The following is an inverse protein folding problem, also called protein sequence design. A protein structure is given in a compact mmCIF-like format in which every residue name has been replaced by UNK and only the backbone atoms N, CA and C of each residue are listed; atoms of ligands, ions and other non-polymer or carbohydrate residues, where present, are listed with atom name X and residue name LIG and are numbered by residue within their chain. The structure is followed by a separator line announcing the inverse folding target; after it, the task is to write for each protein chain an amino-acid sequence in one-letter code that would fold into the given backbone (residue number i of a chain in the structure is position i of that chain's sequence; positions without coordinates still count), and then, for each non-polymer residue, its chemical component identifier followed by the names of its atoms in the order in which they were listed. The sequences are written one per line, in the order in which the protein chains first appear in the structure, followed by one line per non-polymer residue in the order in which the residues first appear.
data_IF_413846741974
#
_entry.id   IF_413846741974
#
_cell.length_a   1.000
_cell.length_b   1.000
_cell.length_c   1.000
_cell.angle_alpha   90.00
_cell.angle_beta   90.00
_cell.angle_gamma   90.00
#
_symmetry.space_group_name_H-M   'P 1'
#
loop_
_entity.id
_entity.type
_entity.pdbx_description
1 polymer ?
#
# COMPACT_ATOMS: atom_id res chain seq x y z
N UNK A 1 -14.17 -24.85 15.88
CA UNK A 1 -13.33 -24.29 17.24
C UNK A 1 -13.40 -23.14 17.77
N UNK A 2 -13.80 -23.24 19.53
CA UNK A 2 -14.62 -22.38 19.92
C UNK A 2 -13.66 -20.77 20.49
N UNK A 3 -14.15 -19.94 19.99
CA UNK A 3 -13.44 -18.50 20.24
C UNK A 3 -13.67 -18.52 22.11
N UNK A 4 -12.56 -18.62 22.83
CA UNK A 4 -12.15 -18.51 23.73
C UNK A 4 -12.91 -17.05 23.93
N UNK A 5 -13.66 -16.26 24.63
CA UNK A 5 -13.63 -15.15 24.83
C UNK A 5 -12.07 -14.86 25.82
N UNK A 6 -11.76 -13.88 25.06
CA UNK A 6 -10.51 -13.02 25.26
C UNK A 6 -10.77 -12.23 26.99
N UNK A 7 -10.06 -12.71 28.13
CA UNK A 7 -10.01 -11.92 29.45
C UNK A 7 -10.06 -10.46 29.47
N UNK A 8 -10.54 -9.73 29.99
CA UNK A 8 -10.71 -8.29 30.27
C UNK A 8 -9.37 -7.79 30.52
N UNK A 9 -8.12 -8.28 31.21
CA UNK A 9 -7.23 -8.24 31.73
C UNK A 9 -6.20 -8.36 30.43
N UNK A 10 -6.73 -9.26 29.39
CA UNK A 10 -5.66 -9.51 28.39
C UNK A 10 -5.54 -8.07 27.46
N UNK A 11 -7.38 -7.61 27.29
CA UNK A 11 -7.44 -6.48 26.61
C UNK A 11 -7.01 -5.57 26.83
N UNK A 12 -6.49 -4.86 28.20
CA UNK A 12 -6.63 -4.03 28.84
C UNK A 12 -4.63 -3.64 28.69
N UNK A 13 -4.41 -5.36 28.77
CA UNK A 13 -2.62 -4.83 28.93
C UNK A 13 -2.35 -5.24 27.28
N UNK A 14 -3.17 -5.63 26.06
CA UNK A 14 -2.45 -5.09 24.80
C UNK A 14 -2.59 -4.25 24.97
N UNK A 15 -3.96 -3.40 25.06
CA UNK A 15 -3.99 -1.81 24.64
C UNK A 15 -3.53 -0.86 25.54
N UNK A 16 -2.68 -1.01 26.23
CA UNK A 16 -1.48 -0.12 27.50
C UNK A 16 -0.37 -0.91 26.58
N UNK A 17 0.50 -1.65 26.00
CA UNK A 17 1.08 -1.86 25.10
C UNK A 17 1.29 -1.50 23.63
N UNK A 18 -0.08 -0.98 23.45
CA UNK A 18 0.00 -0.05 21.60
C UNK A 18 0.07 1.40 22.32
N UNK A 19 -0.68 1.58 23.35
CA UNK A 19 -0.38 3.08 24.05
C UNK A 19 0.77 3.27 24.47
N UNK A 20 1.60 2.69 24.99
CA UNK A 20 3.09 2.70 25.56
C UNK A 20 3.33 3.22 24.18
N UNK A 21 3.81 2.17 23.18
CA UNK A 21 4.68 1.92 21.80
C UNK A 21 4.23 3.81 21.58
N UNK A 22 2.97 4.00 21.40
CA UNK A 22 2.78 6.29 20.35
C UNK A 22 3.30 6.73 21.53
N UNK A 23 3.24 6.56 22.96
CA UNK A 23 3.97 7.54 24.32
C UNK A 23 5.54 7.74 23.47
N UNK A 24 5.95 6.84 23.00
CA UNK A 24 7.55 6.62 22.53
C UNK A 24 7.93 7.75 21.44
N UNK A 25 6.73 7.65 20.56
CA UNK A 25 6.84 8.47 18.94
C UNK A 25 7.03 9.30 19.62
N UNK A 26 7.87 10.30 19.22
CA UNK A 26 7.76 12.12 19.12
C UNK A 26 6.50 12.68 17.68
N UNK A 27 5.96 13.21 18.48
CA UNK A 27 4.79 14.25 17.23
C UNK A 27 5.53 14.40 16.38
N UNK A 28 4.92 14.29 15.22
CA UNK A 28 5.58 15.29 13.60
C UNK A 28 5.90 16.61 13.89
N UNK A 29 7.18 17.00 13.56
CA UNK A 29 7.46 18.61 13.57
C UNK A 29 6.63 19.17 12.90
N UNK A 30 5.97 18.64 11.60
CA UNK A 30 5.05 19.46 10.58
C UNK A 30 3.75 19.60 11.31
N UNK A 31 3.32 19.13 12.16
CA UNK A 31 2.51 19.29 12.86
C UNK A 31 2.48 20.37 13.65
N UNK A 32 3.04 20.27 14.91
CA UNK A 32 3.64 21.63 15.82
C UNK A 32 3.94 23.03 14.88
N UNK A 33 4.43 22.96 13.62
CA UNK A 33 4.41 24.28 12.36
C UNK A 33 3.33 24.57 12.31
N UNK A 34 2.24 23.83 11.87
CA UNK A 34 0.67 23.71 11.05
C UNK A 34 0.35 24.49 12.66
N UNK A 35 0.37 23.87 14.25
CA UNK A 35 0.05 24.82 15.65
C UNK A 35 0.53 25.86 15.53
N UNK A 36 1.55 26.44 14.82
CA UNK A 36 2.02 27.40 15.19
C UNK A 36 3.43 27.39 16.32
N UNK A 37 3.26 26.21 17.11
CA UNK A 37 4.42 25.44 18.10
C UNK A 37 6.00 25.57 17.27
N UNK A 38 6.28 26.55 16.87
CA UNK A 38 8.11 26.51 16.45
C UNK A 38 9.46 25.66 17.83
N UNK A 39 9.00 26.57 18.67
CA UNK A 39 9.94 25.46 19.72
C UNK A 39 10.06 24.22 20.18
N UNK A 40 8.54 24.08 19.89
CA UNK A 40 7.81 22.33 19.88
C UNK A 40 8.43 22.08 18.99
N UNK A 41 8.42 21.95 17.58
CA UNK A 41 9.22 21.36 16.60
C UNK A 41 10.55 21.40 16.68
N UNK A 42 11.54 22.51 17.22
CA UNK A 42 12.83 22.23 17.17
C UNK A 42 13.24 21.40 17.99
N UNK A 43 12.56 21.36 18.78
CA UNK A 43 12.69 20.36 20.22
C UNK A 43 12.34 18.40 19.10
N UNK A 44 11.70 18.51 18.68
CA UNK A 44 11.17 17.59 18.03
C UNK A 44 11.95 16.80 17.12
N UNK A 45 12.53 17.94 16.09
CA UNK A 45 13.67 17.59 15.37
C UNK A 45 14.49 17.33 15.70
N UNK A 46 14.83 18.13 16.96
CA UNK A 46 16.44 18.18 17.86
C UNK A 46 16.34 16.40 17.60
N UNK A 47 15.60 16.10 18.66
CA UNK A 47 15.25 14.24 19.10
C UNK A 47 15.17 13.90 17.77
N UNK A 48 14.95 13.77 16.94
CA UNK A 48 14.84 13.24 15.46
C UNK A 48 16.54 13.05 14.74
N UNK A 49 16.87 14.19 15.13
CA UNK A 49 18.44 14.05 14.28
C UNK A 49 19.64 13.82 14.84
N UNK A 50 20.55 13.47 14.07
CA UNK A 50 21.75 12.81 14.82
C UNK A 50 22.20 13.74 16.02
N UNK A 51 22.83 13.25 17.11
CA UNK A 51 23.46 14.08 18.15
C UNK A 51 24.81 15.14 17.52
N UNK A 52 24.36 16.57 17.88
CA UNK A 52 25.85 17.56 16.86
C UNK A 52 24.85 18.26 15.41
N UNK A 53 23.76 17.58 15.16
CA UNK A 53 23.09 18.15 14.18
C UNK A 53 22.92 19.85 13.85
N UNK A 54 22.75 20.75 13.26
CA UNK A 54 22.11 21.73 13.64
C UNK A 54 20.60 21.62 12.77
N UNK A 55 19.54 21.57 13.64
CA UNK A 55 18.29 21.83 12.60
C UNK A 55 17.96 22.61 12.57
N UNK A 56 18.34 23.78 12.53
CA UNK A 56 17.93 24.80 12.38
C UNK A 56 17.75 24.71 10.93
N UNK A 57 18.37 24.89 9.73
CA UNK A 57 18.26 24.42 8.18
C UNK A 57 16.98 23.55 7.95
N UNK A 58 17.06 22.74 8.40
CA UNK A 58 15.72 21.85 7.91
C UNK A 58 14.35 22.50 8.66
N UNK A 59 14.77 22.91 9.56
CA UNK A 59 12.98 23.58 10.58
C UNK A 59 12.68 24.97 9.63
N UNK A 60 13.92 25.55 9.16
CA UNK A 60 13.35 26.26 8.29
C UNK A 60 12.56 26.20 6.61
N UNK A 61 13.87 24.99 6.12
CA UNK A 61 13.25 24.54 5.06
C UNK A 61 11.47 23.88 5.15
N UNK A 62 11.16 23.25 6.05
CA UNK A 62 9.98 22.56 6.61
C UNK A 62 8.94 23.64 6.54
N UNK A 63 9.55 24.58 7.07
CA UNK A 63 8.51 26.44 7.24
C UNK A 63 8.07 27.08 5.96
N UNK A 64 8.95 27.18 4.75
CA UNK A 64 9.04 27.26 3.85
C UNK A 64 8.16 26.36 2.76
N UNK A 65 8.30 25.10 3.12
CA UNK A 65 7.84 23.82 2.47
C UNK A 65 5.93 24.42 2.95
N UNK A 66 5.76 24.31 3.93
CA UNK A 66 4.32 24.50 4.53
C UNK A 66 3.53 25.97 4.23
N UNK A 67 4.44 26.76 4.04
CA UNK A 67 3.89 28.24 3.44
C UNK A 67 3.58 27.77 2.06
N UNK A 68 4.83 27.24 1.31
CA UNK A 68 4.01 27.03 -0.26
C UNK A 68 2.72 26.02 -0.17
N UNK A 69 2.95 24.56 0.53
CA UNK A 69 1.91 23.99 0.51
C UNK A 69 0.53 24.70 1.03
N UNK A 70 0.39 25.30 1.78
CA UNK A 70 -0.85 26.35 2.22
C UNK A 70 -1.11 27.14 1.35
N UNK A 71 -0.03 28.19 0.54
CA UNK A 71 -1.03 29.31 -0.63
C UNK A 71 -1.15 27.87 -1.70
N UNK A 72 -0.91 26.72 -2.30
CA UNK A 72 -0.90 26.00 -3.34
C UNK A 72 -2.42 25.46 -2.70
N UNK A 73 -2.67 25.35 -2.02
CA UNK A 73 -3.88 24.16 -1.36
C UNK A 73 -5.23 25.12 -1.47
N UNK A 74 -5.06 26.77 -0.89
CA UNK A 74 -6.06 27.52 -0.97
C UNK A 74 -6.45 28.07 -2.33
N UNK A 75 -5.30 27.80 -3.09
CA UNK A 75 -5.89 27.61 -4.50
C UNK A 75 -6.57 26.29 -5.09
N UNK A 76 -6.88 25.35 -4.83
CA UNK A 76 -7.03 24.17 -5.40
C UNK A 76 -8.58 23.58 -4.63
N UNK A 77 -9.47 23.65 -5.50
CA UNK A 77 -10.85 22.73 -5.01
C UNK A 77 -10.30 21.69 -5.67
N UNK A 78 -11.68 20.65 -5.13
CA UNK A 78 -11.48 19.20 -5.35
C UNK A 78 -12.42 19.20 -6.97
N UNK A 79 -12.97 20.01 -7.34
CA UNK A 79 -14.03 20.24 -8.77
C UNK A 79 -12.21 20.08 -9.52
N UNK A 80 -10.99 20.50 -9.45
CA UNK A 80 -9.87 20.84 -10.53
C UNK A 80 -9.48 19.17 -10.63
N UNK A 81 -9.62 18.16 -9.66
CA UNK A 81 -9.73 16.63 -10.06
C UNK A 81 -10.00 16.63 -11.30
N UNK A 82 -11.08 17.09 -11.78
CA UNK A 82 -12.06 16.31 -13.16
C UNK A 82 -11.87 17.44 -14.58
N UNK A 83 -11.13 18.28 -13.70
CA UNK A 83 -10.13 19.37 -15.18
C UNK A 83 -9.43 18.29 -16.59
N UNK A 84 -9.87 18.20 -17.35
CA UNK A 84 -9.16 17.52 -18.69
C UNK A 84 -7.82 17.00 -18.29
N UNK A 85 -7.07 18.03 -18.26
CA UNK A 85 -5.53 17.70 -17.90
C UNK A 85 -4.89 16.77 -16.49
N UNK A 86 -6.19 16.88 -15.92
CA UNK A 86 -5.43 16.42 -14.34
C UNK A 86 -6.35 14.93 -14.14
N UNK A 87 -7.66 14.55 -15.13
CA UNK A 87 -8.43 13.69 -15.27
C UNK A 87 -7.90 13.04 -15.65
N UNK A 88 -6.81 12.47 -16.62
CA UNK A 88 -6.18 12.09 -17.06
C UNK A 88 -5.30 11.21 -16.39
N UNK A 89 -4.94 12.07 -15.45
CA UNK A 89 -3.60 11.65 -14.47
C UNK A 89 -4.43 10.84 -13.51
N UNK A 90 -5.52 11.22 -12.69
CA UNK A 90 -6.18 10.15 -12.08
C UNK A 90 -6.90 9.56 -12.15
N UNK A 91 -7.70 9.18 -13.69
CA UNK A 91 -7.90 8.30 -13.85
C UNK A 91 -6.99 6.82 -14.13
N UNK A 92 -5.42 7.46 -14.71
CA UNK A 92 -3.88 6.21 -14.40
C UNK A 92 -4.06 5.37 -13.20
N UNK A 93 -4.31 6.65 -12.00
CA UNK A 93 -3.79 6.34 -10.50
C UNK A 93 -4.98 5.68 -10.48
N UNK A 94 -6.18 5.51 -10.80
CA UNK A 94 -6.97 5.05 -9.98
C UNK A 94 -7.35 3.51 -10.99
N UNK A 95 -7.22 3.74 -12.11
CA UNK A 95 -6.75 1.75 -12.72
C UNK A 95 -5.66 1.15 -12.09
N UNK A 96 -4.26 2.27 -12.14
CA UNK A 96 -3.30 1.46 -11.32
C UNK A 96 -4.04 0.31 -9.99
N UNK A 97 -4.70 1.67 -9.14
CA UNK A 97 -4.81 1.23 -8.03
C UNK A 97 -5.97 0.00 -7.79
N UNK A 98 -7.03 -0.29 -8.67
CA UNK A 98 -8.26 -0.73 -8.68
C UNK A 98 -7.42 -2.38 -8.81
N UNK A 99 -6.29 -2.08 -9.28
CA UNK A 99 -5.50 -3.99 -9.77
C UNK A 99 -5.30 -4.90 -7.87
N UNK A 100 -5.36 -3.96 -7.35
CA UNK A 100 -5.17 -4.12 -5.97
C UNK A 100 -6.44 -5.09 -5.40
N UNK A 101 -7.87 -4.96 -5.97
CA UNK A 101 -8.80 -5.55 -5.70
C UNK A 101 -9.26 -7.42 -6.30
N UNK A 102 -8.26 -7.27 -7.75
CA UNK A 102 -7.76 -8.55 -8.23
C UNK A 102 -7.21 -9.61 -7.24
N UNK A 103 -6.23 -9.31 -6.19
CA UNK A 103 -6.06 -10.22 -5.36
C UNK A 103 -7.70 -10.67 -4.17
N UNK A 104 -8.26 -9.88 -4.08
CA UNK A 104 -9.00 -9.91 -3.05
C UNK A 104 -10.28 -10.86 -3.72
N UNK A 105 -10.69 -10.76 -4.93
CA UNK A 105 -11.77 -11.64 -5.58
C UNK A 105 -10.84 -12.44 -5.54
N UNK A 106 -9.75 -12.98 -6.37
CA UNK A 106 -9.27 -14.52 -6.89
C UNK A 106 -9.07 -14.93 -5.03
N UNK A 107 -8.60 -14.76 -3.70
CA UNK A 107 -8.78 -14.97 -2.56
C UNK A 107 -10.27 -15.90 -2.20
N UNK A 108 -11.03 -15.07 -2.33
CA UNK A 108 -12.57 -15.44 -2.42
C UNK A 108 -12.83 -16.54 -2.89
N UNK A 109 -12.68 -16.57 -3.96
CA UNK A 109 -12.56 -18.22 -4.93
C UNK A 109 -12.61 -19.21 -4.26
N UNK A 110 -11.11 -19.01 -3.34
CA UNK A 110 -10.63 -20.44 -3.26
C UNK A 110 -10.92 -20.77 -0.99
N UNK A 111 -11.67 -19.78 -0.86
CA UNK A 111 -12.11 -20.05 0.46
C UNK A 111 -13.22 -21.69 0.80
N UNK A 112 -13.32 -21.67 0.06
CA UNK A 112 -13.86 -23.20 -0.16
C UNK A 112 -12.82 -24.78 -0.11
N UNK A 113 -11.94 -24.75 0.06
CA UNK A 113 -10.65 -25.46 0.46
C UNK A 113 -9.35 -24.83 1.29
N UNK A 114 -10.12 -24.01 2.43
CA UNK A 114 -9.37 -22.79 2.58
C UNK A 114 -8.07 -23.15 3.44
N UNK A 115 -8.43 -24.23 4.54
CA UNK A 115 -6.92 -23.83 5.48
C UNK A 115 -5.37 -24.41 5.34
N UNK A 116 -5.35 -25.27 4.74
CA UNK A 116 -4.04 -25.50 4.02
C UNK A 116 -3.48 -24.23 3.33
N UNK A 117 -4.56 -24.47 1.95
CA UNK A 117 -3.66 -23.14 1.00
C UNK A 117 -3.50 -21.99 1.58
N UNK A 118 -4.01 -21.48 2.26
CA UNK A 118 -4.12 -20.27 3.21
C UNK A 118 -2.55 -19.69 3.74
N UNK A 119 -2.15 -21.13 4.26
CA UNK A 119 -0.97 -20.94 4.85
C UNK A 119 0.33 -20.33 3.90
N UNK A 120 0.11 -21.77 2.93
CA UNK A 120 1.28 -21.67 1.53
C UNK A 120 0.93 -19.97 0.60
N UNK A 121 -0.44 -19.45 0.75
CA UNK A 121 -0.58 -18.24 0.42
C UNK A 121 0.24 -17.25 1.52
N UNK A 122 -0.20 -17.31 2.55
CA UNK A 122 0.66 -16.05 3.56
C UNK A 122 2.13 -16.11 3.49
N UNK A 123 2.53 -17.51 3.46
CA UNK A 123 3.77 -17.46 3.30
C UNK A 123 4.48 -16.88 1.93
N UNK A 124 3.94 -17.41 0.80
CA UNK A 124 3.88 -16.95 -0.66
C UNK A 124 3.88 -15.12 -0.73
N UNK A 125 2.94 -14.48 0.13
CA UNK A 125 2.82 -13.40 0.15
C UNK A 125 3.78 -12.29 0.88
N UNK A 126 4.41 -12.82 2.08
CA UNK A 126 5.80 -12.93 2.75
C UNK A 126 6.65 -12.53 2.00
N UNK A 127 7.17 -13.48 1.33
CA UNK A 127 7.99 -13.74 -0.09
C UNK A 127 8.55 -12.85 -1.06
N UNK A 128 7.10 -12.35 -1.71
CA UNK A 128 6.59 -11.32 -2.43
C UNK A 128 6.99 -10.13 -1.93
N UNK A 129 6.29 -9.98 -1.17
CA UNK A 129 6.95 -8.68 0.19
C UNK A 129 8.62 -8.55 -0.07
N UNK A 130 9.19 -9.27 0.98
CA UNK A 130 10.78 -9.28 0.78
C UNK A 130 11.54 -9.26 -0.49
N UNK A 131 10.89 -9.82 -1.62
CA UNK A 131 11.28 -9.57 -3.07
C UNK A 131 10.94 -7.87 -3.98
N UNK A 132 9.95 -7.13 -2.56
CA UNK A 132 10.03 -5.87 -3.51
C UNK A 132 10.63 -5.12 -3.24
N UNK A 133 11.35 -5.09 -2.03
CA UNK A 133 12.42 -4.47 -1.82
C UNK A 133 13.56 -3.88 -2.81
N UNK A 134 14.06 -5.09 -2.89
CA UNK A 134 15.49 -4.81 -4.02
C UNK A 134 14.88 -4.25 -5.27
N UNK A 135 13.20 -4.75 -5.96
CA UNK A 135 13.15 -4.85 -6.78
C UNK A 135 12.55 -2.98 -6.74
N UNK A 136 11.98 -2.69 -6.34
CA UNK A 136 12.07 -0.89 -5.97
C UNK A 136 12.89 0.09 -6.05
N UNK A 137 14.18 -1.10 -5.03
CA UNK A 137 15.43 0.22 -5.01
C UNK A 137 15.94 0.23 -6.28
N UNK A 138 16.48 -1.29 -6.84
CA UNK A 138 17.19 -0.96 -8.19
C UNK A 138 16.84 -1.28 -9.63
N UNK A 139 15.23 -0.99 -9.74
CA UNK A 139 14.59 -1.48 -11.11
C UNK A 139 13.47 0.18 -11.60
N UNK A 140 13.89 0.78 -12.94
CA UNK A 140 13.09 1.69 -13.43
C UNK A 140 11.32 1.03 -12.98
N UNK A 141 10.59 1.81 -12.73
CA UNK A 141 9.02 1.51 -12.31
C UNK A 141 8.04 1.43 -13.10
N UNK A 142 8.34 1.65 -14.26
CA UNK A 142 7.18 2.06 -15.30
C UNK A 142 7.38 1.00 -15.75
N UNK A 143 8.33 0.25 -16.59
CA UNK A 143 8.54 -1.03 -17.02
C UNK A 143 8.31 -2.44 -16.55
N UNK A 144 8.78 -2.28 -15.25
CA UNK A 144 8.39 -3.29 -14.68
C UNK A 144 6.91 -3.43 -14.20
N UNK A 145 6.11 -2.27 -13.97
CA UNK A 145 4.74 -2.43 -14.01
C UNK A 145 3.84 -2.84 -14.87
N UNK A 146 4.38 -2.49 -16.17
CA UNK A 146 4.33 -3.10 -17.56
C UNK A 146 4.53 -4.73 -17.33
N UNK A 147 4.99 -4.91 -17.63
CA UNK A 147 5.65 -6.65 -17.56
C UNK A 147 5.26 -7.36 -16.54
N UNK A 148 5.23 -7.12 -15.16
CA UNK A 148 4.13 -7.81 -14.07
C UNK A 148 3.02 -7.63 -14.33
N UNK A 149 2.17 -6.79 -14.94
CA UNK A 149 0.60 -6.49 -16.08
C UNK A 149 0.98 -7.61 -16.75
N UNK A 150 1.32 -7.69 -17.73
CA UNK A 150 1.28 -8.28 -18.92
C UNK A 150 1.25 -10.23 -18.53
N UNK A 151 2.67 -10.62 -17.97
CA UNK A 151 2.85 -11.76 -16.68
C UNK A 151 1.29 -12.51 -16.11
N UNK A 152 0.90 -11.37 -14.80
CA UNK A 152 -0.40 -11.59 -14.59
C UNK A 152 -1.92 -11.84 -15.37
N UNK A 153 -1.62 -11.23 -16.36
CA UNK A 153 -2.80 -11.61 -17.50
C UNK A 153 -2.80 -12.82 -17.94
N UNK A 154 -1.38 -13.24 -18.44
CA UNK A 154 -1.15 -15.00 -19.12
C UNK A 154 -1.19 -15.87 -17.85
N UNK A 155 -0.91 -15.63 -16.37
CA UNK A 155 -1.25 -16.67 -15.28
C UNK A 155 -2.70 -16.42 -14.89
N UNK A 156 -3.30 -15.28 -14.97
CA UNK A 156 -5.11 -15.27 -14.97
C UNK A 156 -5.80 -16.39 -16.10
N UNK A 157 -5.63 -16.13 -17.27
CA UNK A 157 -5.60 -16.72 -18.65
C UNK A 157 -4.96 -18.14 -18.49
N UNK A 158 -4.34 -18.61 -18.19
CA UNK A 158 -4.15 -20.14 -17.69
C UNK A 158 -4.90 -21.06 -16.81
N UNK A 159 -5.06 -19.73 -15.59
CA UNK A 159 -6.12 -20.34 -14.48
C UNK A 159 -7.37 -20.63 -15.05
N UNK A 160 -7.93 -19.79 -15.65
CA UNK A 160 -8.91 -20.04 -16.54
C UNK A 160 -9.25 -21.39 -17.57
N UNK A 161 -8.36 -21.23 -18.10
CA UNK A 161 -8.36 -22.50 -19.41
C UNK A 161 -8.44 -23.51 -17.77
N UNK A 162 -7.70 -23.77 -17.24
CA UNK A 162 -8.08 -24.78 -16.20
C UNK A 162 -8.63 -25.17 -15.91
N UNK A 163 -9.82 -24.60 -15.32
CA UNK A 163 -11.08 -24.39 -14.93
C UNK A 163 -11.86 -24.88 -15.70
N UNK A 164 -11.97 -24.72 -17.28
CA UNK A 164 -12.74 -25.11 -18.22
C UNK A 164 -12.53 -26.88 -19.08
N UNK A 165 -11.50 -27.15 -17.94
CA UNK A 165 -11.53 -28.74 -18.41
C UNK A 165 -12.48 -29.36 -17.81
N UNK A 166 -13.03 -30.16 -18.66
CA UNK A 166 -14.13 -31.26 -18.23
C UNK A 166 -13.53 -32.44 -17.19
N UNK A 167 -14.45 -32.26 -16.10
CA UNK A 167 -14.49 -33.15 -14.76
C UNK A 167 -12.88 -32.81 -13.99
N UNK A 168 -13.26 -31.30 -13.72
CA UNK A 168 -12.36 -30.79 -12.67
C UNK A 168 -12.41 -31.46 -11.51
N UNK A 169 -13.17 -31.52 -11.03
CA UNK A 169 -13.61 -32.06 -9.67
C UNK A 169 -12.95 -33.53 -9.12
N UNK A 170 -13.02 -34.31 -10.87
CA UNK A 170 -12.16 -35.34 -10.31
C UNK A 170 -10.78 -35.42 -10.47
N UNK A 171 -10.31 -34.81 -11.05
CA UNK A 171 -8.76 -34.81 -11.35
C UNK A 171 -8.00 -33.91 -10.46
N UNK A 172 -7.25 -34.73 -9.18
CA UNK A 172 -6.71 -34.13 -8.76
C UNK A 172 -5.31 -33.11 -8.93
N UNK A 173 -5.41 -34.07 -9.95
CA UNK A 173 -3.61 -32.90 -10.46
C UNK A 173 -4.00 -31.61 -11.36
N UNK A 174 -5.59 -31.63 -11.94
CA UNK A 174 -6.05 -29.89 -12.04
C UNK A 174 -6.24 -29.08 -10.93
N UNK A 175 -6.56 -29.76 -9.83
CA UNK A 175 -6.53 -28.92 -8.57
C UNK A 175 -5.64 -27.84 -8.08
N UNK A 176 -3.98 -29.30 -7.78
CA UNK A 176 -2.94 -29.08 -7.62
C UNK A 176 -2.07 -28.09 -8.51
N UNK A 177 -2.43 -28.33 -9.75
CA UNK A 177 -1.98 -26.90 -10.77
C UNK A 177 -2.55 -25.73 -10.74
N UNK A 178 -3.86 -25.95 -10.18
CA UNK A 178 -4.74 -24.42 -9.92
C UNK A 178 -3.93 -24.06 -8.98
N UNK A 179 -3.75 -24.69 -7.80
CA UNK A 179 -3.61 -23.86 -6.78
C UNK A 179 -1.42 -23.40 -6.78
N UNK A 180 -0.77 -24.30 -8.04
CA UNK A 180 0.19 -23.55 -7.98
C UNK A 180 0.82 -22.37 -8.90
N UNK A 181 -0.38 -22.69 -9.58
CA UNK A 181 -0.92 -21.22 -10.54
C UNK A 181 -1.32 -20.05 -9.38
N UNK A 182 -1.95 -20.17 -8.69
CA UNK A 182 -2.29 -19.44 -7.56
C UNK A 182 -1.67 -18.71 -6.64
N UNK A 183 -0.58 -19.25 -6.27
CA UNK A 183 0.50 -19.28 -5.41
C UNK A 183 1.56 -18.16 -6.26
N UNK A 184 1.79 -18.70 -7.25
CA UNK A 184 2.77 -17.97 -8.58
C UNK A 184 1.93 -16.58 -8.36
N UNK A 185 0.65 -16.36 -8.66
CA UNK A 185 0.19 -15.16 -8.93
C UNK A 185 0.07 -14.05 -7.97
N UNK A 186 0.07 -14.90 -6.26
CA UNK A 186 0.49 -13.94 -5.55
C UNK A 186 1.16 -13.34 -4.87
N UNK A 187 2.59 -14.22 -5.22
CA UNK A 187 4.04 -14.10 -5.45
C UNK A 187 4.66 -12.75 -6.31
N UNK A 188 4.02 -12.84 -7.70
CA UNK A 188 3.80 -11.82 -8.32
C UNK A 188 3.24 -10.75 -8.09
N UNK A 189 2.41 -10.32 -7.77
CA UNK A 189 1.18 -9.54 -7.00
C UNK A 189 1.94 -9.01 -6.14
N UNK A 190 2.23 -9.15 -4.94
CA UNK A 190 3.51 -8.50 -3.97
C UNK A 190 4.82 -8.29 -3.91
N UNK A 191 5.55 -9.25 -4.72
CA UNK A 191 6.73 -8.46 -5.20
C UNK A 191 6.46 -7.28 -5.94
N UNK A 192 5.64 -6.75 -7.28
CA UNK A 192 5.39 -6.20 -8.33
C UNK A 192 4.00 -5.38 -7.90
N UNK A 193 2.81 -5.79 -7.93
CA UNK A 193 2.09 -5.14 -8.23
C UNK A 193 1.65 -4.00 -7.48
N UNK A 194 1.26 -4.66 -6.33
CA UNK A 194 1.52 -4.12 -4.72
C UNK A 194 2.23 -2.99 -4.32
N UNK A 195 3.26 -3.23 -4.29
CA UNK A 195 4.46 -1.81 -3.89
C UNK A 195 4.44 -1.04 -5.12
N UNK A 196 4.60 -1.28 -6.50
CA UNK A 196 4.61 -0.26 -7.41
C UNK A 196 3.63 0.54 -7.43
N UNK A 197 2.24 0.23 -7.09
CA UNK A 197 0.79 1.01 -7.43
C UNK A 197 0.73 1.78 -6.23
N UNK A 198 1.10 1.83 -5.19
CA UNK A 198 1.13 2.89 -4.17
C UNK A 198 2.12 3.34 -4.46
N UNK A 199 3.00 3.50 -5.27
CA UNK A 199 3.72 4.42 -4.84
C UNK A 199 3.40 5.05 -6.24
N UNK A 200 3.18 4.61 -7.70
CA UNK A 200 2.87 5.19 -8.57
C UNK A 200 1.65 6.13 -8.35
N UNK A 201 0.58 5.78 -7.67
CA UNK A 201 -0.50 6.82 -6.64
C UNK A 201 0.39 8.04 -6.29
N UNK A 202 1.49 8.01 -5.39
CA UNK A 202 1.83 8.96 -4.96
C UNK A 202 3.03 9.86 -5.78
N UNK A 203 3.09 9.29 -6.94
CA UNK A 203 4.12 10.13 -7.82
C UNK A 203 3.52 10.79 -8.72
N UNK A 204 1.91 10.81 -9.28
CA UNK A 204 0.93 10.72 -10.59
C UNK A 204 0.56 12.30 -10.21
N UNK A 205 0.34 12.80 -8.84
CA UNK A 205 -0.36 13.81 -8.66
C UNK A 205 0.68 15.14 -8.14
N UNK A 206 0.45 16.21 -8.57
CA UNK A 206 0.99 17.68 -7.84
C UNK A 206 0.94 17.50 -6.74
N UNK A 207 1.57 18.34 -5.94
CA UNK A 207 1.79 18.39 -4.13
C UNK A 207 0.52 19.06 -4.10
N UNK A 208 -0.25 19.64 -4.49
CA UNK A 208 -1.42 20.45 -3.59
C UNK A 208 -2.72 19.63 -3.95
N UNK A 209 -2.66 18.41 -5.18
CA UNK A 209 -3.66 17.30 -5.43
C UNK A 209 -3.38 16.22 -4.87
N UNK A 210 -2.20 16.19 -3.93
CA UNK A 210 -1.77 14.51 -3.72
C UNK A 210 -2.47 14.17 -3.03
N UNK A 211 -3.01 14.57 -1.48
CA UNK A 211 -3.94 13.84 -0.47
C UNK A 211 -5.26 13.72 -0.93
N UNK A 212 -5.86 14.97 -1.72
CA UNK A 212 -7.36 14.45 -2.43
C UNK A 212 -7.08 13.55 -3.36
N UNK A 213 -6.17 13.18 -3.85
CA UNK A 213 -6.47 12.09 -5.26
C UNK A 213 -6.17 10.76 -4.36
N UNK A 214 -5.07 10.75 -3.57
CA UNK A 214 -4.96 9.69 -2.57
C UNK A 214 -6.07 9.01 -2.25
N UNK A 215 -6.79 9.85 -1.35
CA UNK A 215 -7.54 10.04 -0.65
C UNK A 215 -9.25 8.84 -2.08
N UNK A 216 -9.58 9.46 -2.65
CA UNK A 216 -9.96 9.11 -4.52
C UNK A 216 -9.64 7.45 -4.89
N UNK A 217 -8.47 7.65 -5.09
CA UNK A 217 -7.41 6.19 -5.33
C UNK A 217 -8.28 5.23 -4.46
N UNK A 218 -7.94 5.44 -2.90
CA UNK A 218 -7.96 4.89 -2.18
C UNK A 218 -9.67 4.25 -1.60
N UNK A 219 -10.65 5.04 -2.35
CA UNK A 219 -12.01 4.64 -2.33
C UNK A 219 -12.00 3.68 -3.54
N UNK A 220 -11.25 3.36 -4.14
CA UNK A 220 -11.68 2.62 -5.27
C UNK A 220 -11.44 1.08 -5.06
N UNK A 221 -10.67 0.72 -3.95
CA UNK A 221 -10.22 -0.41 -3.68
C UNK A 221 -11.16 -1.00 -2.54
#
# INVERSE_FOLDING_TARGET
MVSQPLNKNQLEKHSLLSFRELYMYSCSPVWFIRKGKVAEAEAALDRLAAKGYDVRQDLESIIEIDREEQALDKSTSYQEIFKSTNLRRTIIACVCFSTIITIITTGNALANNAAYFMIWCGLAALVGAFASLPILAKCRRRPVYIWARFISATLLFLIGFVQLAPYYYEKHVAIFAQGALMILLIVVHGAAISPISTVIVGEVPSNALRPKRVAISNMVQ
#
